data_IF_242066835123
#
_entry.id   IF_242066835123
#
_cell.length_a   1.000
_cell.length_b   1.000
_cell.length_c   1.000
_cell.angle_alpha   90.00
_cell.angle_beta   90.00
_cell.angle_gamma   90.00
#
_symmetry.space_group_name_H-M   'P 1'
#
loop_
_entity.id
_entity.type
_entity.pdbx_description
1 polymer ?
#
# COMPACT_ATOMS: atom_id res chain seq x y z
N UNK A 1 24.42 53.25 43.41
CA UNK A 1 24.47 53.03 41.08
C UNK A 1 24.83 51.80 41.27
N UNK A 2 23.87 51.46 40.16
CA UNK A 2 23.17 50.56 40.16
C UNK A 2 24.03 49.57 38.89
N UNK A 3 24.01 48.64 39.09
CA UNK A 3 24.57 47.53 37.91
C UNK A 3 24.20 45.87 38.30
N UNK A 4 23.09 45.61 38.07
CA UNK A 4 23.08 45.16 37.26
C UNK A 4 23.32 44.11 36.20
N UNK A 5 22.71 43.00 36.40
CA UNK A 5 22.71 41.65 35.40
C UNK A 5 23.70 41.20 34.32
N UNK A 6 23.96 39.64 34.86
CA UNK A 6 24.67 38.83 34.11
C UNK A 6 24.73 37.03 34.10
N UNK A 7 23.14 36.99 33.55
CA UNK A 7 22.22 35.66 34.12
C UNK A 7 22.67 35.08 33.17
N UNK A 8 24.12 34.16 33.06
CA UNK A 8 24.16 33.39 31.70
C UNK A 8 22.77 32.41 31.53
N UNK A 9 21.91 32.89 30.71
CA UNK A 9 21.40 31.63 30.32
C UNK A 9 21.88 31.29 28.78
N UNK A 10 22.66 29.88 28.95
CA UNK A 10 22.95 29.61 27.80
C UNK A 10 21.94 28.66 27.19
N UNK A 11 21.04 28.79 26.26
CA UNK A 11 20.09 28.27 25.61
C UNK A 11 20.00 26.52 25.62
N UNK A 12 19.35 25.94 26.22
CA UNK A 12 19.31 24.29 25.78
C UNK A 12 18.89 24.21 24.39
N UNK A 13 19.82 23.44 23.54
CA UNK A 13 19.47 23.53 21.92
C UNK A 13 18.22 22.57 21.94
N UNK A 14 16.79 22.63 21.66
CA UNK A 14 15.53 22.66 21.20
C UNK A 14 16.11 21.39 20.53
N UNK A 15 15.66 19.78 21.00
CA UNK A 15 15.77 18.21 20.59
C UNK A 15 15.29 18.66 18.98
N UNK A 16 16.22 18.55 18.07
CA UNK A 16 15.51 18.86 16.44
C UNK A 16 15.29 16.98 16.54
N UNK A 17 14.13 16.30 17.19
CA UNK A 17 13.70 15.16 16.91
C UNK A 17 14.24 14.78 15.38
N UNK A 18 14.78 14.24 14.74
CA UNK A 18 15.19 13.66 13.76
C UNK A 18 13.79 13.63 13.07
N UNK A 19 13.29 14.22 12.12
CA UNK A 19 12.09 14.40 11.48
C UNK A 19 11.91 12.44 11.14
N UNK A 20 11.00 11.65 11.47
CA UNK A 20 10.46 10.76 11.45
C UNK A 20 11.22 10.02 10.11
N UNK A 21 12.26 9.70 9.99
CA UNK A 21 12.54 8.77 8.83
C UNK A 21 11.62 7.77 8.96
N UNK A 22 10.82 8.14 8.38
CA UNK A 22 9.77 6.95 7.76
C UNK A 22 10.29 5.78 7.50
N UNK A 23 11.08 4.44 8.02
CA UNK A 23 11.59 3.89 8.07
C UNK A 23 11.44 3.28 6.65
N UNK A 24 11.86 3.61 5.68
CA UNK A 24 11.75 2.81 4.15
C UNK A 24 12.00 1.48 4.44
N UNK A 25 10.93 1.02 4.89
CA UNK A 25 10.67 -0.33 5.07
C UNK A 25 10.45 -1.34 3.96
N UNK A 26 11.36 -2.06 4.03
CA UNK A 26 10.94 -2.92 2.36
C UNK A 26 10.22 -4.05 2.12
N UNK A 27 8.73 -2.66 1.64
CA UNK A 27 7.50 -3.29 1.33
C UNK A 27 7.08 -3.00 -0.03
N UNK A 28 7.96 -3.12 -0.70
CA UNK A 28 7.11 -2.70 -1.95
C UNK A 28 5.77 -3.40 -2.32
N UNK A 29 5.10 -4.42 -2.07
CA UNK A 29 3.95 -4.60 -1.98
C UNK A 29 2.91 -4.14 -1.27
N UNK A 30 3.59 -3.09 -0.06
CA UNK A 30 2.16 -2.55 0.98
C UNK A 30 1.55 -3.63 1.94
N UNK A 31 2.42 -4.76 2.22
CA UNK A 31 1.51 -5.68 2.97
C UNK A 31 1.47 -5.50 4.19
N UNK A 32 2.12 -4.87 4.97
CA UNK A 32 1.86 -4.29 6.63
C UNK A 32 0.55 -2.99 6.45
N UNK A 33 0.85 -2.28 5.28
CA UNK A 33 0.19 -1.20 5.60
C UNK A 33 -1.54 -2.38 5.26
N UNK A 34 -1.41 -2.66 4.34
CA UNK A 34 -2.86 -3.77 4.40
C UNK A 34 -3.52 -4.47 5.12
N UNK A 35 -2.62 -4.86 5.98
CA UNK A 35 -2.80 -6.12 7.23
C UNK A 35 -3.26 -5.18 8.02
N UNK A 36 -3.05 -3.93 8.18
CA UNK A 36 -3.34 -2.66 8.99
C UNK A 36 -4.35 -2.18 8.78
N UNK A 37 -5.06 -2.45 7.41
CA UNK A 37 -6.72 -1.51 6.81
C UNK A 37 -6.07 -0.08 6.31
N UNK A 38 -4.90 0.31 6.45
CA UNK A 38 -4.38 1.20 6.21
C UNK A 38 -4.08 1.72 4.65
N UNK A 39 -5.13 1.39 3.69
CA UNK A 39 -5.35 1.66 2.26
C UNK A 39 -5.14 2.79 2.02
N UNK A 40 -4.85 3.73 2.60
CA UNK A 40 -4.58 5.00 1.96
C UNK A 40 -3.23 5.12 1.92
N UNK A 41 -2.43 4.53 2.32
CA UNK A 41 -0.63 4.70 3.12
C UNK A 41 -0.52 3.27 1.40
N UNK A 42 -1.01 2.28 1.43
CA UNK A 42 -1.17 0.90 1.12
C UNK A 42 -1.26 1.21 -0.59
N UNK A 43 -2.16 2.22 -1.00
CA UNK A 43 -2.45 2.60 -2.21
C UNK A 43 -1.30 3.52 -2.61
N UNK A 44 -0.64 4.54 -2.22
CA UNK A 44 0.50 5.55 -2.27
C UNK A 44 1.85 4.72 -2.47
N UNK A 45 2.40 3.97 -1.71
CA UNK A 45 3.13 2.78 -2.01
C UNK A 45 3.15 1.96 -3.41
N UNK A 46 2.21 1.71 -3.92
CA UNK A 46 1.86 0.57 -4.48
C UNK A 46 1.61 1.49 -6.18
N UNK A 47 0.98 2.52 -5.77
CA UNK A 47 1.50 3.56 -7.30
C UNK A 47 2.65 3.75 -7.49
N UNK A 48 3.72 4.02 -6.38
CA UNK A 48 5.09 4.09 -6.44
C UNK A 48 5.99 3.24 -7.04
N UNK A 49 5.32 2.13 -5.95
CA UNK A 49 6.08 1.32 -7.12
C UNK A 49 5.44 0.39 -8.11
N UNK A 50 4.72 0.63 -8.70
CA UNK A 50 3.86 0.56 -10.07
C UNK A 50 4.43 1.31 -11.28
N UNK A 51 4.57 2.50 -11.08
CA UNK A 51 5.48 3.24 -11.79
C UNK A 51 7.26 2.84 -12.02
N UNK A 52 7.68 2.04 -11.44
CA UNK A 52 8.79 1.77 -11.75
C UNK A 52 8.79 0.08 -12.54
N UNK A 53 7.73 -1.07 -11.63
CA UNK A 53 7.51 -1.78 -12.39
C UNK A 53 5.86 -2.11 -13.10
N UNK A 54 5.88 -1.25 -14.71
CA UNK A 54 4.06 -1.18 -14.96
C UNK A 54 3.27 -2.33 -14.74
N UNK A 55 4.45 -3.67 -15.22
CA UNK A 55 3.27 -5.00 -15.49
C UNK A 55 3.85 -5.82 -14.36
N UNK A 56 4.35 -5.75 -12.70
CA UNK A 56 4.67 -6.66 -11.81
C UNK A 56 3.07 -7.39 -11.29
N UNK A 57 2.53 -8.28 -11.44
CA UNK A 57 1.82 -9.02 -11.14
C UNK A 57 1.21 -8.25 -9.75
N UNK A 58 1.89 -8.65 -9.18
CA UNK A 58 2.31 -8.98 -7.22
C UNK A 58 1.54 -7.15 -6.93
N UNK A 59 2.04 -6.40 -7.48
CA UNK A 59 1.56 -4.98 -7.05
C UNK A 59 0.70 -4.39 -7.37
N UNK A 60 -0.17 -5.02 -8.96
CA UNK A 60 -1.06 -4.68 -9.53
C UNK A 60 -2.38 -5.75 -9.01
N UNK A 61 -2.29 -6.94 -7.91
CA UNK A 61 -3.23 -7.44 -7.21
C UNK A 61 -3.09 -6.62 -6.30
N UNK A 62 -2.29 -6.39 -5.60
CA UNK A 62 -2.53 -5.82 -3.91
C UNK A 62 -3.33 -4.45 -4.23
N UNK A 63 -2.75 -4.07 -5.28
CA UNK A 63 -3.92 -2.29 -5.74
C UNK A 63 -5.15 -2.84 -5.88
N UNK A 64 -5.54 -3.93 -6.60
CA UNK A 64 -6.95 -3.98 -7.09
C UNK A 64 -7.94 -4.69 -5.67
N UNK A 65 -6.53 -4.98 -4.80
CA UNK A 65 -7.08 -5.41 -3.57
C UNK A 65 -7.78 -4.60 -2.48
N UNK A 66 -6.87 -3.42 -2.85
CA UNK A 66 -7.10 -2.32 -2.00
C UNK A 66 -8.34 -1.74 -2.85
N UNK A 67 -8.53 -1.41 -3.97
CA UNK A 67 -9.50 -0.91 -4.58
C UNK A 67 -10.84 -1.31 -4.14
N UNK A 68 -10.78 -2.36 -4.39
CA UNK A 68 -11.85 -3.58 -3.93
C UNK A 68 -12.65 -3.34 -2.22
N UNK A 69 -11.45 -2.96 -1.93
CA UNK A 69 -11.57 -2.93 -0.06
C UNK A 69 -12.25 -1.70 -0.07
N UNK A 70 -11.82 -0.61 -0.63
CA UNK A 70 -12.66 0.90 -0.79
C UNK A 70 -13.39 1.11 -1.25
N UNK A 71 -14.16 0.33 -2.11
CA UNK A 71 -15.73 0.08 -2.71
C UNK A 71 -14.78 0.61 -4.26
N UNK A 72 -13.85 0.77 -4.27
CA UNK A 72 -13.63 0.89 -6.19
C UNK A 72 -13.44 0.17 -6.71
N UNK A 73 -15.35 -0.52 -6.82
CA UNK A 73 -14.81 -2.09 -7.43
C UNK A 73 -14.68 -1.85 -9.40
N UNK A 74 -14.89 -0.81 -10.04
CA UNK A 74 -14.63 -0.73 -11.27
C UNK A 74 -13.69 -0.64 -11.29
N UNK A 75 -12.10 0.21 -10.89
CA UNK A 75 -11.22 0.15 -11.15
C UNK A 75 -10.06 -1.07 -10.59
N UNK A 76 -10.72 -1.99 -9.69
CA UNK A 76 -10.56 -3.02 -8.97
C UNK A 76 -10.40 -3.90 -10.58
N UNK A 77 -11.93 -4.04 -11.18
CA UNK A 77 -11.54 -5.08 -12.10
C UNK A 77 -11.01 -4.70 -13.25
N UNK A 78 -10.69 -3.80 -13.59
CA UNK A 78 -10.10 -3.23 -14.61
C UNK A 78 -8.23 -3.80 -14.63
N UNK A 79 -7.93 -3.81 -13.24
CA UNK A 79 -6.79 -3.85 -12.65
C UNK A 79 -6.53 -5.48 -12.75
N UNK A 80 -7.54 -6.22 -11.78
CA UNK A 80 -7.66 -7.84 -12.63
C UNK A 80 -7.93 -8.57 -14.12
N UNK A 81 -8.57 -7.60 -14.78
CA UNK A 81 -8.79 -8.19 -16.53
C UNK A 81 -7.29 -7.81 -16.56
N UNK A 82 -6.41 -6.81 -16.24
CA UNK A 82 -5.37 -6.49 -17.37
C UNK A 82 -4.15 -7.95 -16.57
N UNK A 83 -4.23 -8.08 -15.47
CA UNK A 83 -3.64 -9.13 -14.66
C UNK A 83 -3.36 -10.49 -15.64
N UNK A 84 -4.93 -10.91 -15.83
CA UNK A 84 -5.38 -12.34 -17.06
C UNK A 84 -4.59 -11.56 -18.35
N UNK A 85 -4.30 -10.68 -18.71
CA UNK A 85 -3.46 -10.52 -20.12
C UNK A 85 -2.32 -10.30 -20.47
N UNK A 86 -1.50 -10.63 -18.70
CA UNK A 86 -0.07 -10.77 -18.36
C UNK A 86 0.07 -11.94 -18.49
N UNK A 87 1.74 -12.74 -18.42
CA UNK A 87 2.33 -13.97 -17.94
C UNK A 87 1.61 -14.17 -16.56
N UNK A 88 1.42 -15.27 -16.19
CA UNK A 88 0.97 -16.58 -15.25
C UNK A 88 1.77 -16.35 -14.32
N UNK A 89 2.52 -15.45 -13.48
CA UNK A 89 3.39 -15.81 -12.52
C UNK A 89 2.90 -16.37 -10.91
N UNK A 90 3.66 -17.17 -10.90
CA UNK A 90 3.68 -18.15 -9.20
C UNK A 90 4.11 -16.63 -8.53
N UNK A 91 3.31 -16.30 -6.76
CA UNK A 91 4.04 -15.83 -5.97
C UNK A 91 2.95 -16.06 -5.10
N UNK A 92 4.12 -15.75 -3.91
CA UNK A 92 3.66 -15.66 -2.69
C UNK A 92 2.04 -15.17 -2.22
N UNK A 93 0.75 -15.58 -1.60
CA UNK A 93 -0.28 -14.40 -0.95
C UNK A 93 0.08 -14.49 -0.26
N UNK A 94 -1.07 -13.80 0.63
CA UNK A 94 -1.19 -13.14 1.73
C UNK A 94 -1.04 -14.53 3.24
N UNK A 95 -1.97 -15.43 2.54
CA UNK A 95 -2.47 -16.81 3.34
C UNK A 95 -0.79 -17.70 3.63
N UNK A 96 0.23 -17.13 3.41
CA UNK A 96 1.20 -17.77 2.97
C UNK A 96 1.53 -19.00 1.98
N UNK A 97 0.50 -19.26 1.32
CA UNK A 97 0.49 -19.89 -0.27
C UNK A 97 1.11 -19.51 -1.46
N UNK A 98 1.31 -20.48 -2.14
CA UNK A 98 1.99 -19.83 -3.38
C UNK A 98 1.18 -19.75 -4.65
N UNK A 99 0.87 -18.90 -5.15
CA UNK A 99 -0.67 -18.98 -5.98
C UNK A 99 -0.01 -18.25 -7.60
N UNK A 100 -0.64 -19.05 -8.80
CA UNK A 100 -0.68 -17.73 -10.26
C UNK A 100 -1.13 -16.59 -9.73
N UNK A 101 -0.58 -15.69 -10.41
CA UNK A 101 -1.25 -14.61 -10.42
C UNK A 101 -2.68 -14.57 -11.08
N UNK A 102 -2.98 -15.12 -12.24
CA UNK A 102 -4.05 -15.51 -12.65
C UNK A 102 -5.38 -16.01 -12.05
N UNK A 103 -4.76 -17.13 -11.12
CA UNK A 103 -5.78 -17.45 -10.17
C UNK A 103 -6.52 -16.28 -8.78
N UNK A 104 -5.52 -15.68 -8.16
CA UNK A 104 -5.48 -14.60 -7.57
C UNK A 104 -6.90 -13.50 -7.85
N UNK A 105 -5.93 -13.18 -9.53
CA UNK A 105 -7.34 -12.53 -9.94
C UNK A 105 -8.75 -12.71 -10.91
N UNK A 106 -8.58 -14.04 -11.18
CA UNK A 106 -9.82 -14.52 -11.08
C UNK A 106 -10.61 -14.72 -9.99
N UNK A 107 -10.20 -14.88 -8.63
CA UNK A 107 -11.00 -14.99 -6.99
C UNK A 107 -11.36 -13.31 -6.97
N UNK A 108 -10.25 -12.62 -7.37
CA UNK A 108 -11.22 -11.03 -7.19
C UNK A 108 -11.95 -10.72 -7.94
N UNK A 109 -11.94 -11.11 -9.31
CA UNK A 109 -13.57 -10.66 -9.76
C UNK A 109 -14.86 -11.39 -9.74
N UNK A 110 -14.38 -12.84 -9.10
CA UNK A 110 -15.62 -13.19 -8.42
C UNK A 110 -16.46 -12.26 -7.26
N UNK A 111 -15.02 -12.04 -5.99
CA UNK A 111 -15.87 -11.45 -5.49
C UNK A 111 -16.49 -10.11 -5.52
N UNK A 112 -16.02 -9.40 -6.23
CA UNK A 112 -16.48 -8.58 -6.99
C UNK A 112 -18.36 -8.59 -7.86
N UNK A 113 -18.49 -9.87 -8.39
CA UNK A 113 -19.61 -9.97 -8.86
C UNK A 113 -20.83 -10.36 -7.67
N UNK A 114 -20.30 -11.39 -6.79
CA UNK A 114 -20.90 -11.78 -5.41
C UNK A 114 -21.46 -10.53 -4.95
N UNK A 115 -20.50 -9.72 -4.59
CA UNK A 115 -20.49 -8.20 -4.17
C UNK A 115 -21.68 -7.19 -4.75
N UNK A 116 -21.97 -7.33 -5.99
CA UNK A 116 -22.28 -6.66 -6.63
C UNK A 116 -23.95 -7.12 -6.92
N UNK A 117 -23.79 -8.59 -6.51
CA UNK A 117 -25.12 -9.65 -6.99
C UNK A 117 -26.34 -9.02 -5.29
N UNK A 118 -25.56 -9.07 -4.22
CA UNK A 118 -25.69 -8.94 -3.25
C UNK A 118 -26.09 -7.38 -2.50
N UNK A 119 -25.85 -6.55 -3.04
CA UNK A 119 -26.39 -5.24 -3.50
C UNK A 119 -27.44 -4.63 -3.97
N UNK A 120 -28.26 -5.68 -5.20
CA UNK A 120 -29.09 -5.96 -5.81
C UNK A 120 -30.38 -6.04 -5.04
#
# INVERSE_FOLDING_TARGET
MRVALASIVLAAPLALSPAAHAQVRADPYAKVAIQAGDYATAERKLLAEQRIFPAKPEVLLNLAAVYSKTGRHSEARAIYDRVLVLDSVAMDVADGQVAPSHLVANRGLRLLDAARQASR
#
